data_IF_228334415644
#
_entry.id   IF_228334415644
#
_cell.length_a   1.000
_cell.length_b   1.000
_cell.length_c   1.000
_cell.angle_alpha   90.00
_cell.angle_beta   90.00
_cell.angle_gamma   90.00
#
_symmetry.space_group_name_H-M   'P 1'
#
loop_
_entity.id
_entity.type
_entity.pdbx_description
1 polymer ?
#
# COMPACT_ATOMS: atom_id res chain seq x y z
N UNK A 1 16.08 -1.53 62.50
CA UNK A 1 14.56 -1.48 62.01
C UNK A 1 14.45 -1.26 59.74
N UNK A 2 14.55 -2.64 59.72
CA UNK A 2 13.52 -3.19 58.78
C UNK A 2 13.18 -2.66 57.23
N UNK A 3 14.05 -2.57 55.98
CA UNK A 3 14.22 -3.90 55.23
C UNK A 3 12.88 -3.57 54.46
N UNK A 4 12.72 -3.24 53.04
CA UNK A 4 11.87 -3.34 51.84
C UNK A 4 12.93 -4.02 51.11
N UNK A 5 11.86 -5.06 50.54
CA UNK A 5 12.39 -6.07 49.84
C UNK A 5 12.81 -6.03 47.66
N UNK A 6 13.25 -6.60 47.27
CA UNK A 6 13.71 -7.13 46.04
C UNK A 6 12.67 -7.48 44.94
N UNK A 7 12.16 -7.05 44.30
CA UNK A 7 11.44 -8.02 42.69
C UNK A 7 12.49 -7.24 41.31
N UNK A 8 13.24 -7.81 40.61
CA UNK A 8 13.62 -8.53 40.13
C UNK A 8 13.14 -8.59 37.97
N UNK A 9 13.56 -8.87 37.22
CA UNK A 9 13.08 -9.19 36.13
C UNK A 9 13.97 -8.08 34.71
N UNK A 10 14.38 -8.02 33.87
CA UNK A 10 14.85 -9.53 33.16
C UNK A 10 15.62 -8.34 31.69
N UNK A 11 16.81 -8.76 31.73
CA UNK A 11 17.42 -9.81 30.47
C UNK A 11 16.93 -9.68 29.33
N UNK A 12 17.96 -9.62 28.44
CA UNK A 12 17.75 -9.94 26.98
C UNK A 12 17.84 -8.90 25.60
N UNK A 13 19.50 -9.17 24.85
CA UNK A 13 18.98 -9.18 23.69
C UNK A 13 18.92 -8.09 22.59
N UNK A 14 20.10 -7.74 22.17
CA UNK A 14 20.59 -6.46 20.72
C UNK A 14 20.01 -7.35 19.84
N UNK A 15 19.62 -5.80 18.63
CA UNK A 15 19.46 -6.31 17.56
C UNK A 15 19.62 -5.31 16.57
N UNK A 16 20.85 -5.36 16.46
CA UNK A 16 21.12 -4.33 14.94
C UNK A 16 20.32 -4.52 13.88
N UNK A 17 19.76 -3.71 13.46
CA UNK A 17 18.77 -3.15 12.21
C UNK A 17 19.56 -2.26 11.53
N UNK A 18 20.78 -2.89 10.26
CA UNK A 18 21.02 -2.27 9.60
C UNK A 18 19.73 -2.57 8.23
N UNK A 19 18.90 -2.01 7.95
CA UNK A 19 17.61 -2.13 7.51
C UNK A 19 18.40 -1.70 5.45
N UNK A 20 19.28 -2.36 5.14
CA UNK A 20 18.88 -2.33 4.33
C UNK A 20 17.82 -2.97 3.04
N UNK A 21 16.88 -1.72 3.00
CA UNK A 21 15.54 -2.30 1.91
C UNK A 21 16.10 -2.63 0.52
N UNK A 22 15.38 -4.06 0.13
CA UNK A 22 15.79 -4.21 -1.12
C UNK A 22 15.04 -3.79 -2.11
N UNK A 23 15.78 -3.51 -3.14
CA UNK A 23 15.58 -2.87 -4.36
C UNK A 23 14.94 -3.64 -4.76
N UNK A 24 13.49 -3.83 -4.93
CA UNK A 24 12.60 -4.51 -5.64
C UNK A 24 10.79 -4.87 -4.96
N UNK A 25 10.46 -4.02 -4.87
CA UNK A 25 9.09 -4.07 -4.22
C UNK A 25 7.55 -3.66 -5.28
N UNK A 26 8.08 -4.31 -6.15
CA UNK A 26 6.95 -3.17 -7.01
C UNK A 26 5.72 -4.66 -7.59
N UNK A 27 5.66 -5.43 -7.18
CA UNK A 27 5.19 -6.72 -7.19
C UNK A 27 4.44 -7.47 -5.85
N UNK A 28 5.51 -7.65 -5.30
CA UNK A 28 5.78 -9.03 -3.85
C UNK A 28 4.84 -8.30 -2.99
N UNK A 29 4.83 -6.88 -2.85
CA UNK A 29 4.37 -6.26 -1.56
C UNK A 29 2.45 -6.74 -1.77
N UNK A 30 1.96 -6.78 -2.81
CA UNK A 30 0.49 -6.49 -2.93
C UNK A 30 -0.16 -8.42 -3.75
N UNK A 31 -1.17 -8.60 -2.76
CA UNK A 31 -1.62 -9.65 -3.22
C UNK A 31 -1.73 -9.81 -4.68
N UNK A 32 -2.01 -11.37 -5.06
CA UNK A 32 -2.45 -11.14 -7.32
C UNK A 32 -3.72 -10.91 -7.23
N UNK A 33 -4.81 -10.86 -5.97
CA UNK A 33 -5.66 -10.49 -6.19
C UNK A 33 -6.16 -9.33 -5.74
N UNK A 34 -5.44 -8.63 -5.16
CA UNK A 34 -5.26 -7.04 -4.86
C UNK A 34 -5.03 -6.50 -6.39
N UNK A 35 -3.70 -7.06 -6.63
CA UNK A 35 -3.50 -7.15 -8.39
C UNK A 35 -4.35 -6.96 -9.44
N UNK A 36 -5.10 -7.99 -9.79
CA UNK A 36 -5.99 -8.38 -10.35
C UNK A 36 -7.38 -7.51 -10.50
N UNK A 37 -7.62 -6.84 -8.61
CA UNK A 37 -8.59 -6.23 -8.93
C UNK A 37 -8.44 -4.74 -9.36
N UNK A 38 -7.42 -4.36 -9.08
CA UNK A 38 -6.56 -3.16 -9.04
C UNK A 38 -6.92 -3.08 -11.21
N UNK A 39 -6.54 -3.98 -11.73
CA UNK A 39 -6.47 -4.27 -13.14
C UNK A 39 -7.73 -4.28 -14.34
N UNK A 40 -8.54 -5.00 -13.15
CA UNK A 40 -9.76 -4.81 -13.78
C UNK A 40 -10.92 -3.55 -13.84
N UNK A 41 -10.40 -2.79 -12.35
CA UNK A 41 -10.97 -1.22 -12.07
C UNK A 41 -10.07 -0.51 -13.36
N UNK A 42 -8.66 -0.04 -13.35
CA UNK A 42 -7.94 0.03 -14.37
C UNK A 42 -8.23 -0.03 -15.83
N UNK A 43 -8.24 -0.97 -16.50
CA UNK A 43 -8.82 -1.51 -17.80
C UNK A 43 -9.89 -0.96 -18.12
N UNK A 44 -11.27 -1.95 -17.31
CA UNK A 44 -12.28 -1.55 -17.61
C UNK A 44 -12.85 -0.19 -16.64
N UNK A 45 -13.07 0.19 -15.57
CA UNK A 45 -13.93 1.03 -15.20
C UNK A 45 -12.91 2.65 -15.78
N UNK A 46 -11.03 2.32 -15.52
CA UNK A 46 -11.22 3.95 -15.89
C UNK A 46 -10.32 3.98 -17.57
N UNK A 47 -10.60 2.88 -17.80
CA UNK A 47 -10.43 2.72 -19.87
C UNK A 47 -8.65 3.35 -19.76
N UNK A 48 -8.14 2.48 -19.25
CA UNK A 48 -6.55 2.36 -19.65
C UNK A 48 -5.87 1.40 -20.20
N UNK A 49 -5.27 1.57 -20.82
CA UNK A 49 -4.37 0.40 -21.51
C UNK A 49 -3.47 -0.74 -20.37
N UNK A 50 -3.94 -2.09 -20.26
CA UNK A 50 -3.07 -3.11 -19.82
C UNK A 50 -1.76 -2.46 -19.09
N UNK A 51 -0.37 -2.19 -20.09
CA UNK A 51 0.70 -1.69 -19.90
C UNK A 51 0.60 -0.29 -19.18
N UNK A 52 -0.39 0.42 -19.12
CA UNK A 52 -0.41 1.94 -18.42
C UNK A 52 -0.69 1.22 -16.58
N UNK A 53 -1.86 0.85 -16.55
CA UNK A 53 -2.26 0.45 -15.49
C UNK A 53 -1.01 -0.67 -14.81
N UNK A 54 -0.17 -1.92 -15.61
CA UNK A 54 1.17 -2.10 -15.02
C UNK A 54 2.02 -1.61 -14.74
N UNK A 55 2.24 -0.42 -15.14
CA UNK A 55 3.28 0.80 -15.00
C UNK A 55 2.86 1.42 -13.57
N UNK A 56 1.51 1.82 -13.40
CA UNK A 56 0.75 2.41 -12.66
C UNK A 56 1.12 1.79 -11.34
N UNK A 57 0.52 0.04 -10.92
CA UNK A 57 1.14 -0.12 -9.99
C UNK A 57 2.35 -0.52 -9.81
N UNK A 58 3.37 -0.59 -10.21
CA UNK A 58 4.63 -0.72 -10.21
C UNK A 58 5.10 1.25 -9.59
N UNK A 59 4.29 2.22 -9.80
CA UNK A 59 4.83 3.32 -8.99
C UNK A 59 3.98 3.48 -7.96
N UNK A 60 2.75 3.25 -7.68
CA UNK A 60 2.32 3.17 -6.89
C UNK A 60 2.82 1.95 -5.88
N UNK A 61 3.15 1.09 -5.91
CA UNK A 61 4.21 0.08 -4.90
C UNK A 61 5.43 0.59 -4.57
N UNK A 62 6.22 1.65 -5.02
CA UNK A 62 6.82 2.30 -4.41
C UNK A 62 6.36 2.98 -3.16
N UNK A 63 5.44 3.57 -2.86
CA UNK A 63 4.86 4.53 -2.19
C UNK A 63 3.88 4.23 -1.16
N UNK A 64 2.87 3.66 -1.75
CA UNK A 64 1.43 3.12 -1.28
C UNK A 64 1.22 1.56 -0.86
N UNK A 65 0.83 1.80 0.43
CA UNK A 65 0.65 0.38 1.62
C UNK A 65 -0.29 -0.57 1.00
N UNK A 66 -0.33 -2.11 1.02
CA UNK A 66 -1.06 -2.77 0.94
C UNK A 66 -2.78 -2.09 1.50
N UNK A 67 -2.16 -2.09 2.65
CA UNK A 67 -3.73 -1.67 2.93
C UNK A 67 -4.63 -0.27 2.42
N UNK A 68 -3.69 0.62 2.03
CA UNK A 68 -4.51 2.03 1.48
C UNK A 68 -4.91 1.42 -0.24
N UNK A 69 -4.10 0.96 -1.07
CA UNK A 69 -4.84 0.19 -2.17
C UNK A 69 -5.76 -0.56 -1.85
N UNK A 70 -5.62 -1.72 -0.99
CA UNK A 70 -6.92 -2.82 -0.54
C UNK A 70 -8.30 -2.10 -0.71
N UNK A 71 -8.43 -0.50 0.37
CA UNK A 71 -9.43 0.43 0.26
C UNK A 71 -9.78 1.28 -1.15
N UNK A 72 -8.67 1.75 -1.60
CA UNK A 72 -9.21 2.38 -2.86
C UNK A 72 -9.89 1.36 -4.05
N UNK A 73 -9.29 0.52 -3.79
CA UNK A 73 -9.84 -0.96 -4.92
C UNK A 73 -11.27 -1.39 -4.79
N UNK A 74 -11.55 -1.67 -3.25
CA UNK A 74 -12.87 -1.78 -2.74
C UNK A 74 -13.47 -0.57 -2.70
N UNK A 75 -13.20 0.49 -2.43
CA UNK A 75 -14.14 2.20 -3.29
C UNK A 75 -14.47 2.12 -4.67
N UNK A 76 -13.54 1.97 -5.12
CA UNK A 76 -14.11 1.46 -6.90
C UNK A 76 -14.38 0.78 -7.13
N UNK A 77 -14.49 -0.35 -6.75
CA UNK A 77 -15.46 -1.42 -7.61
C UNK A 77 -16.83 -2.11 -6.52
N UNK A 78 -16.55 -1.31 -5.25
CA UNK A 78 -17.92 -1.50 -4.74
C UNK A 78 -19.80 -0.61 -5.45
N UNK A 79 -19.04 0.06 -6.26
CA UNK A 79 -20.54 0.82 -6.66
C UNK A 79 -20.89 1.85 -5.63
N UNK A 80 -20.77 2.92 -5.79
CA UNK A 80 -21.40 4.13 -5.32
C UNK A 80 -20.75 5.44 -5.38
N UNK A 81 -20.98 6.25 -5.55
CA UNK A 81 -20.45 7.62 -4.99
C UNK A 81 -19.68 8.04 -4.14
N UNK A 82 -19.00 7.90 -3.65
CA UNK A 82 -18.26 8.07 -2.39
C UNK A 82 -16.61 7.89 -2.39
N UNK A 83 -16.11 8.29 -3.09
CA UNK A 83 -14.56 8.19 -2.30
C UNK A 83 -14.57 8.68 -1.17
N UNK A 84 -14.00 7.30 -0.34
CA UNK A 84 -14.17 7.20 0.73
C UNK A 84 -13.13 9.17 1.91
N UNK A 85 -13.78 10.02 2.26
CA UNK A 85 -13.00 11.20 2.62
C UNK A 85 -12.56 11.15 3.32
N UNK A 86 -11.72 9.84 3.58
CA UNK A 86 -10.57 9.71 4.52
C UNK A 86 -9.66 10.23 3.92
N UNK A 87 -8.76 11.20 4.19
CA UNK A 87 -7.19 11.66 3.76
C UNK A 87 -6.74 10.54 3.64
N UNK A 88 -6.14 9.37 3.76
CA UNK A 88 -5.42 8.41 3.29
C UNK A 88 -6.02 8.05 2.31
N UNK A 89 -7.06 7.79 1.83
CA UNK A 89 -7.93 7.33 0.37
C UNK A 89 -7.85 8.50 -0.31
N UNK A 90 -8.28 9.67 -0.16
CA UNK A 90 -7.83 10.61 -0.91
C UNK A 90 -6.14 10.70 -1.29
N UNK A 91 -5.66 10.78 -0.48
CA UNK A 91 -4.20 10.80 -1.05
C UNK A 91 -3.72 9.80 -1.46
N UNK A 92 -3.84 8.26 -1.10
CA UNK A 92 -3.75 6.86 -2.29
C UNK A 92 -4.48 7.49 -3.78
N UNK A 93 -5.40 7.79 -3.73
CA UNK A 93 -6.68 8.00 -5.60
C UNK A 93 -5.23 9.25 -6.16
N UNK A 94 -4.97 10.34 -5.38
CA UNK A 94 -3.89 11.11 -5.78
C UNK A 94 -2.60 10.77 -6.30
N UNK A 95 -2.11 9.62 -5.52
CA UNK A 95 -0.89 8.82 -6.40
C UNK A 95 -1.20 8.06 -7.28
N UNK A 96 -2.44 7.10 -7.01
CA UNK A 96 -2.62 6.53 -8.62
C UNK A 96 -3.06 7.32 -9.71
N UNK A 97 -3.30 8.50 -9.67
CA UNK A 97 -3.72 9.23 -10.78
C UNK A 97 -2.57 9.85 -11.07
N UNK A 98 -1.70 10.14 -10.57
CA UNK A 98 -0.62 10.46 -10.93
C UNK A 98 0.42 9.43 -11.66
N UNK A 99 0.24 8.42 -11.16
CA UNK A 99 0.96 7.35 -11.85
C UNK A 99 0.37 6.99 -13.15
N UNK A 100 -1.01 7.03 -13.38
CA UNK A 100 -1.93 6.55 -14.42
C UNK A 100 -1.26 8.12 -15.38
N UNK A 101 -1.10 9.40 -15.21
CA UNK A 101 -1.14 10.24 -15.91
C UNK A 101 0.65 9.90 -16.52
N UNK A 102 1.46 10.04 -15.44
CA UNK A 102 2.87 9.56 -15.99
C UNK A 102 3.22 8.08 -17.19
N UNK A 103 2.12 7.07 -16.66
CA UNK A 103 2.07 5.99 -17.93
C UNK A 103 1.52 5.62 -18.81
N UNK A 104 -0.11 6.78 -19.10
CA UNK A 104 -0.41 7.00 -20.48
C UNK A 104 0.29 7.59 -21.45
N UNK A 105 1.40 8.37 -20.51
CA UNK A 105 2.04 9.45 -21.84
C UNK A 105 3.10 8.41 -22.52
#
# INVERSE_FOLDING_TARGET
MTAFRLFAAAIMVGLTLTATAPRAQALDGYTGELTGQFMDWCTGKAGNTETACTCTLKKVGESVTPAALTTFVADKMGGGSGFSMSSATVATAAVVTQALTACVK
#
